data_IF_852691068165
#
_entry.id   IF_852691068165
#
_cell.length_a   1.000
_cell.length_b   1.000
_cell.length_c   1.000
_cell.angle_alpha   90.00
_cell.angle_beta   90.00
_cell.angle_gamma   90.00
#
_symmetry.space_group_name_H-M   'P 1'
#
loop_
_entity.id
_entity.type
_entity.pdbx_description
1 polymer ?
#
# COMPACT_ATOMS: atom_id res chain seq x y z
N UNK A 1 10.65 8.67 8.89
CA UNK A 1 9.49 8.28 7.94
C UNK A 1 9.77 8.60 6.76
N UNK A 2 10.02 7.98 5.19
CA UNK A 2 10.11 8.04 4.08
C UNK A 2 8.67 9.41 3.45
N UNK A 3 8.72 10.30 2.93
CA UNK A 3 7.59 10.87 2.15
C UNK A 3 6.51 10.11 1.89
N UNK A 4 6.29 8.60 1.29
CA UNK A 4 5.64 8.03 1.05
C UNK A 4 5.60 6.50 1.37
N UNK A 5 4.71 6.00 1.81
CA UNK A 5 4.34 5.09 1.99
C UNK A 5 3.97 3.97 0.86
N UNK A 6 4.41 2.74 0.29
CA UNK A 6 3.74 2.04 -0.87
C UNK A 6 3.20 0.36 -0.35
N UNK A 7 2.20 -0.01 -0.95
CA UNK A 7 1.60 -1.28 -1.06
C UNK A 7 1.71 -1.66 -2.46
N UNK A 8 1.78 -2.62 -2.61
CA UNK A 8 1.58 -3.15 -4.21
C UNK A 8 0.45 -4.51 -3.47
N UNK A 9 -0.22 -4.74 -4.69
CA UNK A 9 -1.67 -5.73 -4.52
C UNK A 9 -2.20 -6.12 -6.16
N UNK A 10 -2.45 -7.90 -6.12
CA UNK A 10 -2.93 -7.95 -6.98
C UNK A 10 -4.61 -7.39 -7.54
N UNK A 11 -4.98 -6.99 -9.00
CA UNK A 11 -5.86 -6.33 -9.12
C UNK A 11 -7.46 -6.68 -8.30
N UNK A 12 -7.41 -7.85 -8.16
CA UNK A 12 -8.42 -8.62 -7.05
C UNK A 12 -8.96 -8.02 -6.06
N UNK A 13 -7.59 -7.26 -5.03
CA UNK A 13 -7.74 -7.16 -3.57
C UNK A 13 -7.76 -5.53 -3.91
N UNK A 14 -7.61 -4.91 -4.91
CA UNK A 14 -7.83 -3.44 -5.06
C UNK A 14 -9.45 -2.79 -5.05
N UNK A 15 -10.42 -2.93 -5.27
CA UNK A 15 -10.93 -2.59 -5.29
C UNK A 15 -11.68 -2.49 -3.67
N UNK A 16 -11.12 -3.89 -3.12
CA UNK A 16 -11.90 -3.53 -1.83
C UNK A 16 -10.81 -2.72 -1.08
N UNK A 17 -9.66 -2.48 -1.13
CA UNK A 17 -8.64 -1.40 -0.74
C UNK A 17 -9.06 0.21 -0.92
N UNK A 18 -9.47 0.48 -2.33
CA UNK A 18 -9.82 1.55 -2.78
C UNK A 18 -11.26 2.42 -2.27
N UNK A 19 -11.97 1.14 -1.82
CA UNK A 19 -13.38 1.00 -0.73
C UNK A 19 -13.43 1.12 0.13
N UNK A 20 -12.53 0.36 0.87
CA UNK A 20 -12.35 0.70 2.35
C UNK A 20 -11.09 0.96 3.60
N UNK A 21 -10.11 1.31 2.31
CA UNK A 21 -8.59 1.48 2.84
C UNK A 21 -7.87 0.21 2.77
N UNK A 22 -6.93 0.63 3.37
CA UNK A 22 -5.47 -0.36 4.06
C UNK A 22 -5.98 -1.18 5.61
N UNK A 23 -6.08 -2.43 5.35
CA UNK A 23 -6.30 -2.64 7.22
C UNK A 23 -4.81 -3.58 7.78
N UNK A 24 -4.71 -3.72 8.89
CA UNK A 24 -3.46 -4.35 9.68
C UNK A 24 -4.34 -6.13 9.44
N UNK A 25 -3.51 -7.25 9.28
CA UNK A 25 -3.72 -7.91 9.11
C UNK A 25 -2.92 -8.92 10.38
N UNK A 26 -3.69 -10.31 10.75
CA UNK A 26 -2.57 -11.45 10.95
C UNK A 26 -1.47 -11.56 9.95
N UNK A 27 -0.27 -11.60 10.31
CA UNK A 27 0.77 -12.24 9.71
C UNK A 27 1.27 -13.24 10.47
N UNK A 28 1.48 -15.07 10.06
CA UNK A 28 2.31 -15.67 10.93
C UNK A 28 3.52 -15.53 11.58
N UNK A 29 3.64 -15.42 13.21
CA UNK A 29 4.70 -15.49 13.94
C UNK A 29 4.44 -14.04 14.01
N UNK A 30 3.23 -13.17 14.31
CA UNK A 30 3.46 -11.56 15.08
C UNK A 30 2.47 -11.98 16.12
N UNK A 31 2.33 -11.59 16.92
CA UNK A 31 0.84 -11.77 18.33
C UNK A 31 0.25 -10.70 17.88
N UNK A 32 0.46 -9.70 16.91
CA UNK A 32 -0.78 -8.62 17.08
C UNK A 32 -0.93 -8.15 15.09
N UNK A 33 -2.02 -8.03 14.67
CA UNK A 33 -2.11 -7.95 13.55
C UNK A 33 -1.49 -6.60 13.15
N UNK A 34 -0.95 -6.37 12.40
CA UNK A 34 -0.40 -5.05 11.15
C UNK A 34 -0.80 -5.31 10.09
N UNK A 35 -0.64 -3.74 9.37
CA UNK A 35 -0.11 -2.99 8.40
C UNK A 35 1.01 -3.41 7.54
N UNK A 36 1.70 -3.62 6.65
CA UNK A 36 2.74 -3.48 6.36
C UNK A 36 2.92 -2.70 4.70
N UNK A 37 3.89 -1.60 4.63
CA UNK A 37 4.18 -1.05 3.47
C UNK A 37 5.51 -1.29 3.20
N UNK A 38 5.48 -0.82 2.09
CA UNK A 38 7.29 -0.34 2.13
C UNK A 38 7.90 1.13 1.66
N UNK A 39 9.04 1.66 2.28
CA UNK A 39 9.65 3.28 2.20
C UNK A 39 10.01 3.51 1.18
N UNK A 40 9.74 2.24 -0.08
CA UNK A 40 10.13 2.25 -1.58
C UNK A 40 9.81 1.35 -2.30
N UNK A 41 9.02 2.40 -3.31
CA UNK A 41 8.24 1.76 -4.69
C UNK A 41 8.81 0.53 -5.17
N UNK A 42 10.22 0.37 -5.41
CA UNK A 42 10.83 -1.08 -5.77
C UNK A 42 10.62 -2.05 -4.95
N UNK A 43 10.44 -1.81 -3.40
CA UNK A 43 10.59 -2.78 -2.43
C UNK A 43 9.08 -3.37 -2.52
N UNK A 44 8.19 -2.45 -2.36
CA UNK A 44 6.58 -2.96 -2.68
C UNK A 44 6.51 -3.89 -3.48
N UNK A 45 7.11 -3.89 -5.36
CA UNK A 45 6.71 -4.24 -6.76
C UNK A 45 7.78 -5.81 -6.54
N UNK A 46 8.12 -6.69 -5.47
CA UNK A 46 9.17 -7.41 -4.96
C UNK A 46 9.09 -8.57 -5.87
N UNK A 47 7.39 -8.82 -5.95
CA UNK A 47 6.78 -10.07 -5.88
C UNK A 47 6.46 -10.59 -7.31
N UNK A 48 6.25 -11.33 -8.03
CA UNK A 48 5.75 -11.94 -9.50
C UNK A 48 4.59 -11.25 -9.31
N UNK A 49 5.08 -10.59 -11.11
CA UNK A 49 4.18 -9.62 -11.82
C UNK A 49 2.64 -9.27 -11.67
N UNK A 50 1.72 -10.36 -11.19
CA UNK A 50 0.43 -10.54 -11.48
C UNK A 50 0.09 -9.54 -9.82
N UNK A 51 0.70 -10.07 -8.66
CA UNK A 51 0.57 -9.82 -7.28
C UNK A 51 0.83 -8.31 -7.29
N UNK A 52 1.66 -7.77 -8.30
CA UNK A 52 1.94 -6.21 -8.17
C UNK A 52 1.61 -5.27 -8.85
N UNK A 53 0.53 -5.68 -10.01
CA UNK A 53 -0.43 -4.99 -10.89
C UNK A 53 -0.93 -3.68 -10.44
N UNK A 54 -1.17 -3.34 -9.30
CA UNK A 54 -1.76 -2.24 -8.86
C UNK A 54 -1.10 -1.86 -7.57
N UNK A 55 -1.00 -0.82 -7.41
CA UNK A 55 0.01 0.15 -6.35
C UNK A 55 -0.70 1.43 -6.10
N UNK A 56 -1.04 0.99 -4.39
CA UNK A 56 -1.36 2.11 -3.59
C UNK A 56 0.23 2.83 -2.81
N UNK A 57 -0.46 4.35 -2.72
CA UNK A 57 0.74 4.85 -1.73
C UNK A 57 -0.07 6.10 -0.80
N UNK A 58 0.62 6.75 -0.09
CA UNK A 58 0.04 7.58 0.90
C UNK A 58 1.10 8.12 1.53
N UNK A 59 0.83 9.58 1.67
CA UNK A 59 1.70 10.45 2.28
C UNK A 59 1.78 10.82 2.96
N UNK A 60 3.36 10.19 3.37
CA UNK A 60 3.28 9.92 5.37
C UNK A 60 2.88 11.23 6.34
N UNK A 61 3.17 12.76 6.17
CA UNK A 61 2.51 13.59 6.27
C UNK A 61 0.74 13.48 7.20
N UNK A 62 -0.04 12.06 6.34
CA UNK A 62 -1.37 12.02 6.62
C UNK A 62 -1.09 10.99 7.44
N UNK A 63 0.00 10.49 8.48
CA UNK A 63 -0.52 9.53 9.13
C UNK A 63 0.45 9.62 10.04
N UNK A 64 0.02 8.81 11.38
CA UNK A 64 0.42 9.31 12.90
C UNK A 64 1.57 8.04 12.95
N UNK A 65 2.80 9.13 12.90
CA UNK A 65 4.15 8.87 12.54
C UNK A 65 4.97 7.75 14.44
N UNK A 66 3.84 7.93 15.31
CA UNK A 66 4.31 7.34 16.14
C UNK A 66 4.12 5.87 16.01
N UNK A 67 2.64 5.68 15.29
CA UNK A 67 2.12 4.57 15.52
C UNK A 67 2.93 3.48 13.85
N UNK A 68 3.56 4.13 13.81
CA UNK A 68 4.71 3.43 12.37
C UNK A 68 5.99 3.40 12.73
N UNK A 69 6.38 2.17 13.00
CA UNK A 69 8.01 1.08 12.59
C UNK A 69 8.58 1.15 11.95
N UNK A 70 9.97 1.19 11.82
CA UNK A 70 10.72 0.89 10.48
C UNK A 70 11.27 -0.80 11.06
N UNK A 71 10.84 -1.96 10.19
CA UNK A 71 11.52 -3.22 10.21
C UNK A 71 11.88 -3.71 9.20
N UNK A 72 12.46 -5.09 9.12
CA UNK A 72 13.02 -5.73 8.17
C UNK A 72 14.74 -5.78 7.84
N UNK A 73 15.21 -6.93 6.89
CA UNK A 73 16.15 -6.56 6.59
C UNK A 73 16.10 -5.34 5.50
N UNK A 74 17.13 -4.58 5.54
CA UNK A 74 17.33 -3.49 4.69
C UNK A 74 16.71 -2.22 4.77
N UNK A 75 15.75 -2.10 6.00
CA UNK A 75 15.03 -0.69 6.48
C UNK A 75 14.54 -0.26 5.52
N UNK A 76 13.19 -0.65 4.88
CA UNK A 76 12.66 0.12 3.85
C UNK A 76 10.83 -1.39 4.22
N UNK A 77 10.69 -1.43 5.16
CA UNK A 77 9.55 -2.41 5.39
C UNK A 77 9.73 -1.40 6.97
N UNK A 78 7.69 -1.25 6.42
CA UNK A 78 7.50 -0.17 7.25
C UNK A 78 5.72 -0.64 7.87
N UNK A 79 5.67 -0.59 9.38
CA UNK A 79 5.27 -1.68 9.85
C UNK A 79 3.66 -0.29 11.08
N UNK A 80 2.33 -0.83 10.69
CA UNK A 80 1.62 0.09 11.94
C UNK A 80 0.11 -1.28 12.17
N UNK A 81 0.13 -0.86 13.57
CA UNK A 81 -1.23 -1.44 13.60
C UNK A 81 -2.48 -0.50 13.47
N UNK A 82 -2.54 0.61 12.95
CA UNK A 82 -3.47 1.59 12.15
C UNK A 82 -4.13 1.26 10.54
N UNK A 83 -4.95 1.42 10.35
CA UNK A 83 -5.27 1.60 9.07
C UNK A 83 -5.14 2.72 8.26
N UNK A 84 -5.08 2.44 6.82
CA UNK A 84 -5.21 3.94 6.10
C UNK A 84 -6.19 4.07 5.45
N UNK A 85 -7.15 5.06 5.87
CA UNK A 85 -8.26 5.38 5.36
C UNK A 85 -8.60 5.55 3.63
N UNK A 86 -9.15 5.80 2.91
CA UNK A 86 -9.39 5.51 1.34
C UNK A 86 -8.63 6.81 0.34
N UNK A 87 -9.46 7.66 1.73
CA UNK A 87 -9.23 8.91 1.17
C UNK A 87 -7.54 9.37 1.38
N UNK A 88 -6.98 9.36 1.92
CA UNK A 88 -5.52 9.49 2.42
C UNK A 88 -4.44 8.35 0.84
N UNK A 89 -5.35 7.43 0.30
CA UNK A 89 -4.88 6.48 -0.48
C UNK A 89 -4.54 7.04 -2.04
N UNK A 90 -3.95 7.01 -3.03
CA UNK A 90 -3.53 7.23 -4.12
C UNK A 90 -3.03 5.39 -4.82
N UNK A 91 -3.26 5.51 -6.13
CA UNK A 91 -3.66 4.05 -7.25
C UNK A 91 -2.43 4.39 -8.03
N UNK A 92 -1.90 4.02 -9.04
CA UNK A 92 -1.86 3.63 -9.83
C UNK A 92 -1.99 1.85 -10.38
N UNK A 93 -1.89 1.56 -11.82
CA UNK A 93 -0.81 0.65 -12.48
C UNK A 93 0.35 0.81 -12.37
N UNK A 94 0.52 -1.00 -12.04
CA UNK A 94 2.58 -0.72 -12.03
C UNK A 94 2.69 -1.71 -13.37
N UNK A 95 2.09 -2.40 -13.95
CA UNK A 95 2.36 -3.17 -14.69
C UNK A 95 1.20 -2.50 -16.49
N UNK A 96 0.83 -1.34 -16.14
CA UNK A 96 0.02 -0.40 -17.28
C UNK A 96 0.85 0.27 -17.94
N UNK A 97 -0.13 0.95 -19.06
CA UNK A 97 0.84 2.30 -20.16
C UNK A 97 1.03 3.34 -19.56
N UNK A 98 1.52 4.26 -20.10
CA UNK A 98 2.10 5.18 -19.28
C UNK A 98 1.16 6.09 -18.90
N UNK A 99 0.01 6.01 -19.02
CA UNK A 99 -1.15 6.89 -18.49
C UNK A 99 -1.78 6.12 -17.56
N UNK A 100 -1.78 4.79 -17.49
CA UNK A 100 -2.24 4.44 -16.10
C UNK A 100 -0.69 4.35 -14.91
N UNK A 101 0.30 4.48 -15.50
CA UNK A 101 1.24 5.08 -14.59
C UNK A 101 1.51 6.06 -13.46
N UNK A 102 0.60 6.85 -13.94
CA UNK A 102 -0.04 8.33 -13.21
C UNK A 102 -1.00 8.25 -11.77
N UNK A 103 -0.06 8.45 -11.02
CA UNK A 103 -1.17 8.94 -9.67
C UNK A 103 -2.46 9.01 -9.46
N UNK A 104 -3.41 8.72 -9.30
CA UNK A 104 -4.63 8.90 -8.98
C UNK A 104 -5.21 8.78 -7.80
N UNK A 105 -6.48 9.27 -6.95
CA UNK A 105 -6.82 8.88 -6.25
C UNK A 105 -7.63 7.46 -5.76
N UNK A 106 -7.69 6.76 -4.47
CA UNK A 106 -8.20 5.57 -4.54
C UNK A 106 -9.71 6.05 -4.78
N UNK A 107 -10.42 6.80 -4.68
CA UNK A 107 -11.63 6.95 -5.02
C UNK A 107 -12.03 7.04 -6.85
N UNK A 108 -10.96 7.28 -7.26
CA UNK A 108 -11.36 7.13 -8.98
C UNK A 108 -10.78 5.66 -9.50
N UNK A 109 -10.37 4.70 -8.59
CA UNK A 109 -10.67 2.90 -8.74
C UNK A 109 -12.37 2.57 -9.57
N UNK A 110 -11.85 2.02 -10.64
CA UNK A 110 -13.01 1.31 -11.43
C UNK A 110 -13.56 0.49 -10.03
N UNK A 111 -14.76 0.73 -9.72
CA UNK A 111 -15.45 -0.35 -9.10
C UNK A 111 -16.53 -1.38 -9.85
N UNK A 112 -16.66 -2.66 -9.72
CA UNK A 112 -17.58 -3.60 -10.16
C UNK A 112 -17.00 -4.17 -11.65
N UNK A 113 -15.65 -4.41 -11.86
CA UNK A 113 -15.07 -4.52 -13.25
C UNK A 113 -14.56 -6.16 -13.02
#
# INVERSE_FOLDING_TARGET
MPKYLYHATPRLNAESIARNGLEPRSVGGESAAYLCMSGKESGAVTLKNQASDILFRVDSANLNAEAWSERGAGKSEWRSTDGIPPVHLEYRRNLGTASQKTWRKASAYPLGV
#
